data_IF_314898676517
#
_entry.id   IF_314898676517
#
_cell.length_a   1.000
_cell.length_b   1.000
_cell.length_c   1.000
_cell.angle_alpha   90.00
_cell.angle_beta   90.00
_cell.angle_gamma   90.00
#
_symmetry.space_group_name_H-M   'P 1'
#
loop_
_entity.id
_entity.type
_entity.pdbx_description
1 polymer ?
#
# COMPACT_ATOMS: atom_id res chain seq x y z
N UNK A 1 -3.05 2.35 -15.04
CA UNK A 1 -2.28 2.10 -13.73
C UNK A 1 -1.42 0.65 -13.96
N UNK A 2 -0.15 0.84 -13.55
CA UNK A 2 0.70 -0.26 -13.50
C UNK A 2 0.85 -0.50 -12.11
N UNK A 3 0.87 -1.82 -11.81
CA UNK A 3 0.89 -2.70 -10.78
C UNK A 3 1.89 -3.57 -10.36
N UNK A 4 2.85 -3.44 -10.02
CA UNK A 4 3.29 -4.83 -9.17
C UNK A 4 3.58 -5.21 -7.64
N UNK A 5 3.67 -6.42 -7.51
CA UNK A 5 3.12 -7.28 -6.55
C UNK A 5 3.69 -7.82 -6.22
N UNK A 6 4.44 -8.10 -4.76
CA UNK A 6 5.77 -8.47 -4.55
C UNK A 6 4.99 -9.29 -3.16
N UNK A 7 5.39 -10.35 -3.09
CA UNK A 7 4.61 -10.68 -1.72
C UNK A 7 6.04 -11.23 -0.85
N UNK A 8 5.55 -10.88 0.49
CA UNK A 8 6.41 -10.88 1.55
C UNK A 8 6.36 -12.43 2.18
N UNK A 9 7.39 -12.84 2.30
CA UNK A 9 6.95 -14.42 2.66
C UNK A 9 7.96 -14.28 3.92
N UNK A 10 8.29 -13.45 4.57
CA UNK A 10 8.74 -13.27 6.13
C UNK A 10 7.21 -13.22 7.14
N UNK A 11 7.46 -15.00 7.82
CA UNK A 11 6.46 -15.09 8.87
C UNK A 11 6.80 -14.74 9.59
N UNK A 12 7.32 -13.16 10.37
CA UNK A 12 7.36 -12.33 11.14
C UNK A 12 6.68 -11.26 11.19
N UNK A 13 6.32 -11.30 9.60
CA UNK A 13 5.49 -9.44 9.10
C UNK A 13 4.74 -10.55 7.77
N UNK A 14 3.86 -11.28 7.77
CA UNK A 14 3.15 -11.93 6.77
C UNK A 14 2.50 -10.55 6.10
N UNK A 15 2.40 -10.32 5.06
CA UNK A 15 1.74 -9.44 4.29
C UNK A 15 2.23 -9.22 2.55
N UNK A 16 1.45 -8.12 1.86
CA UNK A 16 2.00 -8.09 0.58
C UNK A 16 2.14 -6.61 0.33
N UNK A 17 3.14 -6.01 -0.61
CA UNK A 17 3.83 -5.16 -0.64
C UNK A 17 3.22 -4.78 -2.45
N UNK A 18 2.51 -3.90 -2.83
CA UNK A 18 2.40 -3.27 -4.10
C UNK A 18 2.63 -2.02 -4.50
N UNK A 19 3.41 -2.10 -5.33
CA UNK A 19 3.74 -0.85 -6.18
C UNK A 19 2.52 -0.11 -6.59
N UNK A 20 2.34 0.78 -7.05
CA UNK A 20 1.18 1.43 -8.26
C UNK A 20 2.26 3.23 -8.55
N UNK A 21 1.48 3.40 -9.59
CA UNK A 21 1.80 4.27 -10.52
C UNK A 21 1.54 5.76 -9.59
N UNK A 22 -0.20 5.55 -9.21
CA UNK A 22 -1.04 6.39 -8.69
C UNK A 22 -1.34 6.00 -7.29
N UNK A 23 -0.12 6.32 -5.81
CA UNK A 23 -0.85 5.72 -4.66
C UNK A 23 -1.84 6.77 -4.25
N UNK A 24 -1.80 7.98 -4.57
CA UNK A 24 -3.46 8.50 -3.92
C UNK A 24 -4.76 7.57 -4.68
N UNK A 25 -4.76 8.01 -5.74
CA UNK A 25 -6.05 7.01 -6.33
C UNK A 25 -6.47 6.06 -5.84
N UNK A 26 -5.24 5.06 -5.54
CA UNK A 26 -5.39 3.79 -4.91
C UNK A 26 -6.12 3.97 -3.06
N UNK A 27 -5.60 4.70 -2.99
CA UNK A 27 -6.21 5.36 -1.40
C UNK A 27 -7.06 5.69 -1.40
N UNK A 28 -7.81 6.82 -1.99
CA UNK A 28 -9.36 7.11 -2.85
C UNK A 28 -10.01 6.20 -2.99
N UNK A 29 -10.00 4.63 -3.58
CA UNK A 29 -10.28 3.58 -3.84
C UNK A 29 -10.55 2.77 -2.59
N UNK A 30 -9.37 2.43 -1.97
CA UNK A 30 -9.73 1.90 -0.73
C UNK A 30 -10.58 2.59 0.70
N UNK A 31 -10.64 3.34 0.50
CA UNK A 31 -11.60 4.25 1.40
C UNK A 31 -13.16 3.96 0.94
N UNK A 32 -12.89 4.26 -0.25
CA UNK A 32 -14.95 4.51 -1.02
C UNK A 32 -14.77 3.20 -0.71
N UNK A 33 -14.03 1.86 -1.27
CA UNK A 33 -14.73 0.58 -0.62
C UNK A 33 -14.64 -0.09 0.54
N UNK A 34 -14.21 0.81 2.04
CA UNK A 34 -14.34 0.79 2.70
C UNK A 34 -13.85 -0.13 3.81
N UNK A 35 -12.20 0.00 2.81
CA UNK A 35 -10.97 -0.93 3.44
C UNK A 35 -10.43 -0.32 4.63
N UNK A 36 -9.86 -0.76 5.53
CA UNK A 36 -9.45 -0.29 6.95
C UNK A 36 -7.87 0.13 6.67
N UNK A 37 -8.09 1.38 6.66
CA UNK A 37 -6.06 1.91 6.63
C UNK A 37 -5.76 2.15 8.12
N UNK A 38 -5.17 0.75 7.88
CA UNK A 38 -4.37 0.93 9.03
C UNK A 38 -2.95 1.81 9.37
N UNK A 39 -2.32 2.18 7.99
CA UNK A 39 -1.27 3.27 8.20
C UNK A 39 -1.45 4.66 7.16
N UNK A 40 -1.66 5.88 7.64
CA UNK A 40 -2.26 6.78 6.54
C UNK A 40 -1.17 7.34 5.58
N UNK A 41 -1.68 7.19 4.69
CA UNK A 41 -1.13 7.96 3.71
C UNK A 41 0.09 9.16 3.73
N UNK A 42 1.43 8.70 3.65
CA UNK A 42 2.52 9.87 3.84
C UNK A 42 3.52 9.44 2.95
N UNK A 43 4.25 10.93 2.80
CA UNK A 43 5.68 10.63 2.22
C UNK A 43 6.31 10.19 3.27
N UNK A 44 7.80 9.26 2.66
CA UNK A 44 8.25 8.56 3.47
C UNK A 44 9.69 9.85 3.01
N UNK A 45 10.52 10.06 3.66
CA UNK A 45 11.91 10.11 3.67
C UNK A 45 12.77 9.63 2.66
N UNK A 46 12.90 8.83 2.03
CA UNK A 46 13.30 8.14 1.17
C UNK A 46 12.76 7.95 0.18
N UNK A 47 12.11 9.24 -0.38
CA UNK A 47 11.09 8.92 -1.56
C UNK A 47 10.15 7.86 -1.93
N UNK A 48 9.14 7.27 -1.16
CA UNK A 48 8.03 6.98 -1.06
C UNK A 48 7.22 7.22 -0.51
N UNK A 49 5.92 6.95 -1.00
CA UNK A 49 4.51 7.65 -1.06
C UNK A 49 3.83 6.72 -0.97
N UNK A 50 3.47 6.17 0.37
CA UNK A 50 2.57 4.86 1.05
C UNK A 50 1.68 5.10 1.64
N UNK A 51 0.89 3.85 1.78
CA UNK A 51 -0.09 3.63 2.65
C UNK A 51 -0.20 1.99 3.34
N UNK A 52 -1.03 1.60 4.11
CA UNK A 52 -1.30 0.28 4.51
C UNK A 52 -2.88 0.31 4.80
N UNK A 53 -3.59 -0.92 3.95
CA UNK A 53 -4.36 -1.31 4.55
C UNK A 53 -4.37 -2.82 5.25
N UNK A 54 -5.74 -3.13 5.33
CA UNK A 54 -5.98 -3.78 6.04
C UNK A 54 -7.26 -5.33 5.64
N UNK A 55 -7.03 -6.04 4.46
CA UNK A 55 -8.21 -6.66 3.57
C UNK A 55 -9.12 -7.57 4.67
N UNK A 56 -10.53 -7.48 4.57
CA UNK A 56 -11.25 -8.39 5.16
C UNK A 56 -10.35 -10.02 5.86
N UNK A 57 -9.78 -10.58 5.06
CA UNK A 57 -9.08 -11.93 5.22
C UNK A 57 -8.26 -11.61 6.85
N UNK A 58 -7.95 -10.32 6.88
CA UNK A 58 -6.93 -9.97 7.92
C UNK A 58 -5.21 -10.03 7.24
N UNK A 59 -5.27 -9.60 6.08
CA UNK A 59 -3.82 -9.59 4.97
C UNK A 59 -3.33 -8.16 5.43
N UNK A 60 -2.45 -7.78 5.50
CA UNK A 60 -1.70 -6.02 5.40
C UNK A 60 -1.22 -6.41 4.20
N UNK A 61 -1.81 -5.09 3.47
CA UNK A 61 -1.50 -4.61 2.20
C UNK A 61 -0.55 -3.37 1.92
N UNK A 62 0.98 -3.45 2.06
CA UNK A 62 1.38 -2.16 1.71
C UNK A 62 1.32 -1.19 0.23
N UNK A 63 0.69 -0.83 -0.05
CA UNK A 63 0.76 0.07 -0.89
C UNK A 63 1.42 1.29 -1.37
N UNK A 64 2.45 1.31 -2.39
CA UNK A 64 3.59 2.19 -2.09
C UNK A 64 3.60 2.24 -3.71
N UNK A 65 3.73 4.19 -4.18
CA UNK A 65 5.04 4.64 -5.20
C UNK A 65 5.86 5.38 -4.47
N UNK A 66 6.70 5.09 -5.98
CA UNK A 66 8.21 5.99 -5.62
C UNK A 66 8.13 7.44 -6.30
N UNK A 67 8.30 8.42 -5.65
CA UNK A 67 8.07 9.82 -5.95
C UNK A 67 9.30 9.75 -7.17
N UNK A 68 9.48 10.14 -8.64
CA UNK A 68 10.20 10.60 -9.51
C UNK A 68 10.40 12.24 -8.95
N UNK A 69 11.96 11.82 -8.17
CA UNK A 69 12.06 13.28 -8.34
C UNK A 69 12.34 14.44 -9.17
#
# INVERSE_FOLDING_TARGET
MQVSIVANEDPAAPGISVEVDDVDAVHDRAVENGLAIVYALRDEEWGVRRFMLREPSGTLVNVLSHRSG
#
